data_IF_436063983269
#
_entry.id   IF_436063983269
#
_cell.length_a   1.000
_cell.length_b   1.000
_cell.length_c   1.000
_cell.angle_alpha   90.00
_cell.angle_beta   90.00
_cell.angle_gamma   90.00
#
_symmetry.space_group_name_H-M   'P 1'
#
loop_
_entity.id
_entity.type
_entity.pdbx_description
1 polymer ?
#
# COMPACT_ATOMS: atom_id res chain seq x y z
N UNK A 1 23.62 0.50 -33.94
CA UNK A 1 23.16 -1.24 -33.52
C UNK A 1 24.09 -2.11 -34.40
N UNK A 2 24.69 -2.11 -34.10
CA UNK A 2 26.14 -3.12 -34.81
C UNK A 2 25.55 -4.82 -34.49
N UNK A 3 24.79 -5.90 -34.98
CA UNK A 3 24.61 -6.63 -34.61
C UNK A 3 25.77 -7.77 -35.75
N UNK A 4 26.35 -8.21 -34.97
CA UNK A 4 27.64 -9.14 -34.79
C UNK A 4 26.93 -10.71 -34.47
N UNK A 5 27.25 -11.48 -35.20
CA UNK A 5 26.88 -13.08 -34.95
C UNK A 5 27.75 -13.95 -34.91
N UNK A 6 28.70 -13.73 -33.70
CA UNK A 6 30.45 -14.45 -33.21
C UNK A 6 29.98 -14.05 -31.77
N UNK A 7 30.32 -15.41 -31.21
CA UNK A 7 30.39 -15.53 -29.30
C UNK A 7 31.48 -14.87 -28.84
N UNK A 8 30.82 -13.80 -28.13
CA UNK A 8 31.86 -12.41 -27.50
C UNK A 8 32.78 -12.75 -27.04
N UNK A 9 32.65 -14.44 -26.36
CA UNK A 9 33.92 -15.08 -25.66
C UNK A 9 35.33 -15.33 -25.96
N UNK A 10 35.44 -15.53 -27.03
CA UNK A 10 36.43 -15.87 -27.43
C UNK A 10 37.55 -14.00 -28.19
N UNK A 11 36.52 -13.13 -28.06
CA UNK A 11 37.37 -12.36 -28.83
C UNK A 11 37.93 -11.15 -27.62
N UNK A 12 37.24 -11.57 -26.35
CA UNK A 12 37.86 -10.56 -25.35
C UNK A 12 39.15 -10.43 -24.50
N UNK A 13 39.87 -11.74 -25.03
CA UNK A 13 41.09 -11.44 -24.79
C UNK A 13 42.40 -11.04 -25.41
N UNK A 14 42.02 -11.06 -26.85
CA UNK A 14 42.72 -10.37 -28.22
C UNK A 14 42.73 -8.93 -28.09
N UNK A 15 41.37 -8.52 -27.90
CA UNK A 15 41.06 -7.17 -28.06
C UNK A 15 41.62 -6.35 -27.09
N UNK A 16 41.43 -6.66 -25.58
CA UNK A 16 42.19 -6.76 -24.09
C UNK A 16 43.71 -6.34 -24.45
N UNK A 17 44.32 -7.38 -25.09
CA UNK A 17 45.57 -7.57 -25.05
C UNK A 17 46.56 -6.17 -26.12
N UNK A 18 45.99 -6.01 -26.93
CA UNK A 18 46.43 -5.17 -28.13
C UNK A 18 45.84 -3.70 -27.72
N UNK A 19 44.89 -3.35 -26.56
CA UNK A 19 43.84 -2.49 -25.81
C UNK A 19 45.13 -1.83 -25.14
N UNK A 20 45.71 -2.66 -24.12
CA UNK A 20 46.98 -2.44 -22.82
C UNK A 20 48.17 -1.78 -23.41
N UNK A 21 48.48 -2.45 -24.72
CA UNK A 21 49.49 -2.01 -25.12
C UNK A 21 49.86 -0.59 -25.66
N UNK A 22 48.74 -0.33 -26.05
CA UNK A 22 48.78 1.28 -26.60
C UNK A 22 48.36 2.70 -25.36
N UNK A 23 47.76 2.37 -24.69
CA UNK A 23 46.68 3.49 -23.80
C UNK A 23 46.62 3.02 -22.43
N UNK A 24 48.08 2.77 -21.28
CA UNK A 24 47.85 2.64 -20.46
C UNK A 24 47.09 3.64 -19.26
N UNK A 25 47.13 4.57 -19.37
CA UNK A 25 45.47 5.99 -19.57
C UNK A 25 44.61 5.41 -18.86
N UNK A 26 44.17 4.41 -19.42
CA UNK A 26 42.68 4.37 -19.39
C UNK A 26 42.40 2.97 -18.71
N UNK A 27 42.82 3.21 -17.22
CA UNK A 27 42.20 2.75 -15.97
C UNK A 27 40.65 2.39 -16.33
N UNK A 28 40.17 1.95 -17.54
CA UNK A 28 39.17 1.19 -17.36
C UNK A 28 38.77 -0.09 -16.31
N UNK A 29 38.44 -0.13 -15.15
CA UNK A 29 38.25 -1.55 -14.77
C UNK A 29 36.86 -1.71 -15.50
N UNK A 30 37.05 -2.56 -15.95
CA UNK A 30 35.89 -3.90 -16.42
C UNK A 30 35.69 -4.66 -15.87
N UNK A 31 35.58 -3.79 -14.28
CA UNK A 31 34.68 -4.22 -13.33
C UNK A 31 33.16 -4.78 -13.51
N UNK A 32 33.00 -5.73 -14.27
CA UNK A 32 31.52 -6.35 -14.52
C UNK A 32 30.12 -5.06 -14.11
N UNK A 33 29.82 -4.76 -15.12
CA UNK A 33 28.83 -3.86 -15.09
C UNK A 33 27.64 -4.57 -14.11
N UNK A 34 27.18 -5.81 -14.13
CA UNK A 34 26.73 -6.94 -13.60
C UNK A 34 26.95 -6.72 -11.90
N UNK A 35 28.13 -6.35 -11.54
CA UNK A 35 28.63 -5.94 -10.20
C UNK A 35 28.32 -4.52 -9.61
N UNK A 36 28.36 -3.98 -10.56
CA UNK A 36 27.95 -2.71 -10.48
C UNK A 36 26.15 -2.36 -10.37
N UNK A 37 25.48 -2.98 -11.17
CA UNK A 37 24.12 -2.92 -11.13
C UNK A 37 23.50 -3.92 -9.85
N UNK A 38 24.14 -4.74 -9.74
CA UNK A 38 23.95 -5.48 -8.15
C UNK A 38 23.58 -4.63 -7.02
N UNK A 39 25.10 -3.78 -6.83
CA UNK A 39 25.19 -2.88 -6.16
C UNK A 39 24.54 -1.72 -5.62
N UNK A 40 23.95 -1.11 -7.02
CA UNK A 40 23.05 -0.32 -7.20
C UNK A 40 21.97 -0.69 -6.70
N UNK A 41 21.53 -2.01 -7.07
CA UNK A 41 19.79 -2.64 -7.13
C UNK A 41 19.84 -3.10 -5.49
N UNK A 42 20.79 -3.46 -4.90
CA UNK A 42 21.21 -3.76 -3.32
C UNK A 42 20.29 -2.81 -2.40
N UNK A 43 20.12 -1.39 -2.69
CA UNK A 43 19.92 -0.30 -1.86
C UNK A 43 18.57 -0.02 -2.03
N UNK A 44 17.85 -0.19 -3.47
CA UNK A 44 17.04 0.15 -3.64
C UNK A 44 15.58 -0.85 -3.16
N UNK A 45 16.05 -2.28 -3.50
CA UNK A 45 15.97 -3.20 -2.92
C UNK A 45 15.59 -3.31 -1.45
N UNK A 46 16.51 -2.73 -0.87
CA UNK A 46 16.20 -2.61 1.05
C UNK A 46 15.46 -1.11 1.46
N UNK A 47 15.45 -0.76 0.78
CA UNK A 47 14.60 0.63 0.77
C UNK A 47 13.23 0.28 0.22
N UNK A 48 13.03 -0.61 -0.61
CA UNK A 48 11.46 -1.18 -1.47
C UNK A 48 10.50 -1.84 -0.42
N UNK A 49 12.17 -3.07 0.05
CA UNK A 49 10.96 -3.92 0.98
C UNK A 49 10.47 -3.25 2.90
N UNK A 50 12.01 -2.32 3.43
CA UNK A 50 11.29 -2.08 4.47
C UNK A 50 10.44 -0.86 3.89
N UNK A 51 10.25 0.03 3.11
CA UNK A 51 8.67 0.70 2.86
C UNK A 51 7.74 -0.15 2.70
N UNK A 52 7.86 -1.31 2.26
CA UNK A 52 6.85 -2.18 2.02
C UNK A 52 6.27 -2.65 3.06
N UNK A 53 7.42 -3.22 4.68
CA UNK A 53 7.02 -3.59 5.64
C UNK A 53 6.58 -2.83 6.68
N UNK A 54 6.94 -1.37 6.20
CA UNK A 54 6.08 -0.46 7.22
C UNK A 54 4.48 -0.42 6.87
N UNK A 55 4.48 -0.14 5.32
CA UNK A 55 3.28 -0.25 4.86
C UNK A 55 2.38 -1.50 5.35
N UNK A 56 2.48 -2.47 5.15
CA UNK A 56 2.15 -3.88 5.76
C UNK A 56 2.15 -3.47 7.05
N UNK A 57 3.08 -2.69 8.09
CA UNK A 57 2.63 -2.27 9.17
C UNK A 57 1.36 -1.11 9.85
N UNK A 58 1.81 -0.05 9.24
CA UNK A 58 0.32 0.44 9.00
C UNK A 58 -0.96 0.28 8.38
N UNK A 59 -0.67 -0.32 7.57
CA UNK A 59 -2.30 -1.71 6.87
C UNK A 59 -2.55 -2.37 8.36
N UNK A 60 -2.33 -2.55 8.96
CA UNK A 60 -2.41 -3.75 10.31
C UNK A 60 -2.76 -2.58 11.59
N UNK A 61 -2.44 -1.95 11.65
CA UNK A 61 -2.13 -0.70 12.81
C UNK A 61 -4.11 0.15 12.13
N UNK A 62 -3.92 0.11 11.22
CA UNK A 62 -5.52 0.78 10.43
C UNK A 62 -6.34 -0.39 10.57
N UNK A 63 -6.08 -1.47 10.12
CA UNK A 63 -7.27 -2.26 10.33
C UNK A 63 -7.95 -1.99 11.45
N UNK A 64 -6.66 -2.71 12.91
CA UNK A 64 -7.47 -2.78 14.30
C UNK A 64 -7.41 -1.41 14.88
N UNK A 65 -7.64 -0.20 14.26
CA UNK A 65 -8.03 1.01 14.76
C UNK A 65 -9.48 1.32 14.27
N UNK A 66 -9.67 1.04 12.75
CA UNK A 66 -10.90 1.04 12.32
C UNK A 66 -11.98 0.29 12.89
N UNK A 67 -11.30 -1.45 13.25
CA UNK A 67 -11.98 -2.20 13.90
C UNK A 67 -12.61 -1.62 14.96
N UNK A 68 -11.55 -0.82 15.85
CA UNK A 68 -11.66 -0.23 16.94
C UNK A 68 -13.32 1.05 16.69
N UNK A 69 -12.94 1.76 16.32
CA UNK A 69 -13.76 2.99 16.02
C UNK A 69 -15.11 2.55 15.36
N UNK A 70 -15.28 1.70 14.30
CA UNK A 70 -16.53 1.29 13.63
C UNK A 70 -17.38 0.29 15.04
N UNK A 71 -16.65 -0.84 15.43
CA UNK A 71 -16.84 -1.20 16.77
C UNK A 71 -17.49 -0.60 18.32
N UNK A 72 -17.04 0.94 17.99
CA UNK A 72 -17.47 1.68 19.38
C UNK A 72 -18.56 2.64 18.84
N UNK A 73 -18.36 2.62 17.50
CA UNK A 73 -19.88 3.08 17.14
C UNK A 73 -21.15 2.37 16.75
N UNK A 74 -20.67 1.02 16.84
CA UNK A 74 -22.10 0.29 16.81
C UNK A 74 -22.51 0.07 18.16
N UNK A 75 -21.38 -0.09 18.94
CA UNK A 75 -21.57 -0.38 20.20
C UNK A 75 -22.34 1.01 21.17
N UNK A 76 -22.45 2.09 20.45
CA UNK A 76 -23.42 3.51 21.28
C UNK A 76 -24.38 3.63 20.25
N UNK A 77 -24.69 2.79 18.68
CA UNK A 77 -25.68 2.80 18.53
C UNK A 77 -26.67 1.45 18.75
N UNK A 78 -26.52 0.31 19.85
CA UNK A 78 -27.01 -0.56 19.35
C UNK A 78 -28.44 -0.68 20.50
N UNK A 79 -29.06 0.85 20.83
CA UNK A 79 -30.41 0.63 21.33
C UNK A 79 -31.07 0.99 19.55
N UNK A 80 -30.77 2.09 19.04
CA UNK A 80 -31.23 2.49 17.52
C UNK A 80 -31.17 1.04 16.90
N UNK A 81 -30.20 -0.07 16.61
CA UNK A 81 -30.11 -0.91 16.14
C UNK A 81 -31.04 -1.64 16.43
N UNK A 82 -31.43 -1.87 17.90
CA UNK A 82 -32.34 -2.74 18.46
C UNK A 82 -33.59 -2.62 18.26
N UNK A 83 -34.44 -1.34 18.59
CA UNK A 83 -35.27 -0.70 18.09
C UNK A 83 -35.54 -1.25 16.32
N UNK A 84 -34.81 -0.88 15.43
CA UNK A 84 -34.55 -0.94 14.14
C UNK A 84 -35.13 -2.43 13.72
N UNK A 85 -34.06 -3.48 14.15
CA UNK A 85 -34.49 -4.97 13.90
C UNK A 85 -35.94 -5.14 14.51
N UNK A 86 -36.20 -5.07 15.87
CA UNK A 86 -37.95 -4.79 16.39
C UNK A 86 -39.01 -4.52 15.01
N UNK A 87 -38.31 -3.68 14.54
CA UNK A 87 -39.53 -3.00 13.82
C UNK A 87 -39.26 -3.58 12.62
N UNK A 88 -38.29 -5.27 12.34
CA UNK A 88 -38.43 -5.45 11.13
C UNK A 88 -37.46 -5.60 9.79
N UNK A 89 -36.39 -4.77 10.53
CA UNK A 89 -35.15 -4.37 9.33
C UNK A 89 -34.57 -5.69 9.18
N UNK A 90 -34.08 -5.21 7.58
CA UNK A 90 -33.15 -6.71 7.46
C UNK A 90 -31.97 -6.91 8.02
N UNK A 91 -30.90 -7.51 8.46
CA UNK A 91 -29.80 -7.98 8.64
C UNK A 91 -28.79 -7.05 7.79
N UNK A 92 -29.12 -7.19 6.01
CA UNK A 92 -28.59 -6.58 5.17
C UNK A 92 -28.56 -4.95 5.09
N UNK A 93 -29.63 -4.53 5.59
CA UNK A 93 -30.18 -3.13 6.12
C UNK A 93 -29.10 -2.71 7.09
N UNK A 94 -28.92 -3.54 8.38
CA UNK A 94 -27.84 -2.72 8.96
C UNK A 94 -26.78 -2.97 8.94
N UNK A 95 -26.29 -4.00 8.25
CA UNK A 95 -24.75 -4.33 7.53
C UNK A 95 -24.28 -3.02 6.53
N UNK A 96 -25.34 -3.35 5.60
CA UNK A 96 -25.19 -1.63 4.64
C UNK A 96 -25.21 -0.52 5.01
N UNK A 97 -25.76 -0.14 6.35
CA UNK A 97 -25.26 1.20 7.26
C UNK A 97 -23.99 1.15 7.44
N UNK A 98 -23.16 0.27 8.58
CA UNK A 98 -22.44 0.18 8.80
C UNK A 98 -21.28 0.27 7.70
N UNK A 99 -21.70 -0.16 6.90
CA UNK A 99 -20.35 -0.43 5.84
C UNK A 99 -20.30 0.85 4.76
N UNK A 100 -21.86 1.56 4.93
CA UNK A 100 -22.02 3.35 4.57
C UNK A 100 -21.19 3.97 5.29
N UNK A 101 -21.34 4.11 6.58
CA UNK A 101 -20.43 4.75 7.72
C UNK A 101 -19.06 4.67 7.54
N UNK A 102 -18.20 3.39 7.56
CA UNK A 102 -17.15 2.61 7.01
C UNK A 102 -16.20 3.33 5.72
N UNK A 103 -17.20 2.84 5.07
CA UNK A 103 -17.01 4.22 3.46
C UNK A 103 -16.67 5.23 3.29
N UNK A 104 -17.89 6.15 3.91
CA UNK A 104 -17.45 7.24 4.15
C UNK A 104 -15.91 7.71 5.08
N UNK A 105 -16.22 7.45 6.21
CA UNK A 105 -14.46 7.42 6.82
C UNK A 105 -13.19 7.56 5.71
N UNK A 106 -13.71 6.19 5.05
CA UNK A 106 -12.38 5.78 4.24
C UNK A 106 -12.74 6.63 3.26
N UNK A 107 -13.12 7.31 2.16
CA UNK A 107 -13.32 8.32 1.08
C UNK A 107 -12.22 9.72 1.96
N UNK A 108 -12.87 10.10 2.85
CA UNK A 108 -12.71 11.51 3.73
C UNK A 108 -10.70 10.99 3.96
N UNK A 109 -10.68 9.82 4.59
CA UNK A 109 -8.62 9.57 4.56
C UNK A 109 -8.33 9.42 3.39
N UNK A 110 -8.92 8.97 2.51
CA UNK A 110 -8.27 8.37 0.91
C UNK A 110 -8.16 9.71 0.51
N UNK A 111 -8.73 10.96 0.38
CA UNK A 111 -8.79 12.38 -0.02
C UNK A 111 -7.63 13.20 1.16
N UNK A 112 -7.86 12.81 1.73
CA UNK A 112 -7.08 13.55 2.82
C UNK A 112 -5.42 13.04 2.82
N UNK A 113 -5.48 11.78 2.43
CA UNK A 113 -3.90 11.19 2.63
C UNK A 113 -3.45 11.53 1.28
N UNK A 114 -4.23 11.42 0.37
CA UNK A 114 -3.92 11.76 -1.51
C UNK A 114 -3.33 13.53 -0.88
N UNK A 115 -3.79 14.37 -0.74
CA UNK A 115 -3.34 15.21 -0.57
C UNK A 115 -2.69 16.27 0.42
N UNK A 116 -2.35 14.97 1.26
CA UNK A 116 -1.03 14.72 1.90
C UNK A 116 0.12 14.67 1.15
N UNK A 117 -0.10 13.05 0.65
CA UNK A 117 1.06 12.42 -0.08
C UNK A 117 1.51 13.31 -1.26
N UNK A 118 1.04 14.03 -2.10
CA UNK A 118 0.80 15.25 -3.12
C UNK A 118 2.03 16.36 -2.95
N UNK A 119 1.51 16.66 -1.22
CA UNK A 119 2.53 17.54 -1.00
C UNK A 119 4.09 17.24 -0.30
N UNK A 120 3.73 16.25 0.45
CA UNK A 120 5.05 15.96 1.20
C UNK A 120 5.79 14.79 -0.09
N UNK A 121 5.46 14.42 -1.55
CA UNK A 121 6.06 13.59 -2.58
C UNK A 121 6.65 15.18 -3.61
N UNK A 122 6.25 16.17 -3.16
CA UNK A 122 6.94 17.08 -4.07
C UNK A 122 8.18 18.24 -3.04
N UNK A 123 7.73 18.62 -1.64
CA UNK A 123 8.37 18.50 -0.78
C UNK A 123 10.17 17.30 -1.02
N UNK A 124 9.56 16.05 -1.08
CA UNK A 124 10.60 15.04 -1.37
C UNK A 124 11.52 15.31 -2.63
N UNK A 125 10.43 15.47 -3.71
CA UNK A 125 10.97 15.56 -4.97
C UNK A 125 12.05 17.17 -5.14
N UNK A 126 12.16 17.84 -4.27
CA UNK A 126 12.85 19.19 -4.39
C UNK A 126 14.21 18.68 -3.77
N UNK A 127 14.42 17.42 -2.78
CA UNK A 127 15.67 16.89 -1.79
C UNK A 127 16.11 16.28 -2.72
N UNK A 128 15.55 15.20 -3.94
CA UNK A 128 15.83 13.79 -4.35
C UNK A 128 15.61 14.08 -6.06
N UNK A 129 16.96 14.15 -6.89
CA UNK A 129 16.52 13.97 -8.21
C UNK A 129 16.10 13.01 -8.60
N UNK A 130 15.05 12.82 -9.67
CA UNK A 130 14.81 11.49 -10.12
C UNK A 130 13.21 10.68 -9.38
N UNK A 131 12.77 11.26 -8.51
CA UNK A 131 11.49 11.12 -8.08
C UNK A 131 10.43 11.84 -8.90
N UNK A 132 9.48 10.92 -9.28
CA UNK A 132 8.27 11.21 -9.81
C UNK A 132 6.99 10.87 -9.31
N UNK A 133 6.80 12.29 -7.95
CA UNK A 133 6.07 12.40 -7.20
C UNK A 133 4.50 11.89 -7.63
N UNK A 134 4.12 11.72 -8.91
CA UNK A 134 2.83 11.39 -9.51
C UNK A 134 2.90 10.30 -10.39
N UNK A 135 2.94 9.05 -9.70
CA UNK A 135 1.83 7.97 -10.25
C UNK A 135 0.45 7.86 -9.96
N UNK A 136 -0.23 7.86 -10.87
CA UNK A 136 -2.10 7.38 -10.76
C UNK A 136 -2.10 5.87 -10.51
N UNK A 137 -1.25 5.15 -10.75
CA UNK A 137 -1.28 3.54 -10.87
C UNK A 137 -1.10 3.23 -9.40
N UNK A 138 0.20 3.46 -8.80
CA UNK A 138 0.47 3.59 -7.21
C UNK A 138 -0.71 4.05 -6.47
N UNK A 139 -1.05 5.56 -6.62
CA UNK A 139 -1.94 5.73 -5.96
C UNK A 139 -3.33 5.27 -5.90
N UNK A 140 -4.18 4.79 -7.05
CA UNK A 140 -5.45 4.37 -7.01
C UNK A 140 -5.52 2.91 -6.60
N UNK A 141 -3.44 2.12 -6.72
CA UNK A 141 -3.84 0.64 -5.89
C UNK A 141 -3.83 0.51 -4.31
N UNK A 142 -2.94 1.66 -4.05
CA UNK A 142 -3.20 2.35 -2.50
C UNK A 142 -4.46 2.35 -1.64
N UNK A 143 -5.71 2.99 -2.35
CA UNK A 143 -6.66 3.49 -2.34
C UNK A 143 -7.29 1.99 -2.38
N UNK A 144 -7.48 1.10 -3.49
CA UNK A 144 -8.16 -0.11 -3.22
C UNK A 144 -7.55 -1.00 -2.54
N UNK A 145 -6.39 -1.31 -1.82
CA UNK A 145 -6.04 -1.88 -0.78
C UNK A 145 -6.52 -1.70 0.39
N UNK A 146 -6.38 0.24 0.78
CA UNK A 146 -7.31 0.44 1.88
C UNK A 146 -8.63 0.37 2.40
N UNK A 147 -9.13 0.06 0.68
CA UNK A 147 -10.88 -0.01 0.97
C UNK A 147 -10.83 -1.51 1.14
N UNK A 148 -10.22 -2.53 0.65
CA UNK A 148 -10.51 -4.03 0.80
C UNK A 148 -9.51 -4.05 2.33
N UNK A 149 -9.44 -3.23 2.98
CA UNK A 149 -8.49 -3.28 4.79
C UNK A 149 -9.90 -2.74 5.43
N UNK A 150 -10.54 -1.57 4.80
CA UNK A 150 -11.85 -1.18 5.45
C UNK A 150 -12.86 -1.92 5.25
N UNK A 151 -13.29 -2.65 4.23
CA UNK A 151 -14.20 -2.94 4.34
C UNK A 151 -14.24 -4.88 5.29
N UNK A 152 -12.75 -5.39 5.21
CA UNK A 152 -12.27 -6.46 6.33
C UNK A 152 -12.99 -6.32 7.58
N UNK A 153 -12.04 -4.80 8.04
CA UNK A 153 -12.15 -4.41 9.59
C UNK A 153 -12.93 -4.13 9.90
N UNK A 154 -14.28 -3.53 8.75
CA UNK A 154 -15.73 -3.20 9.62
C UNK A 154 -16.43 -4.27 9.13
N UNK A 155 -16.09 -5.39 8.49
CA UNK A 155 -17.42 -6.48 7.78
C UNK A 155 -17.48 -7.41 9.60
N UNK A 156 -16.43 -7.59 10.21
CA UNK A 156 -16.71 -8.25 11.07
C UNK A 156 -17.75 -7.68 12.47
N UNK A 157 -17.55 -6.06 12.53
CA UNK A 157 -18.35 -5.47 13.90
C UNK A 157 -19.68 -5.11 12.95
N UNK A 158 -20.15 -5.07 11.38
CA UNK A 158 -20.91 -5.42 10.91
C UNK A 158 -21.98 -6.39 11.30
N UNK A 159 -21.53 -7.11 10.93
CA UNK A 159 -22.18 -8.83 10.84
C UNK A 159 -21.97 -9.01 12.57
N UNK A 160 -21.37 -8.12 13.60
CA UNK A 160 -22.21 -8.87 15.00
C UNK A 160 -23.23 -7.84 15.11
N UNK A 161 -23.35 -6.31 14.98
CA UNK A 161 -24.78 -5.51 15.17
C UNK A 161 -25.86 -6.02 14.46
N UNK A 162 -25.66 -6.80 13.19
CA UNK A 162 -26.99 -7.26 12.45
C UNK A 162 -27.29 -8.22 13.27
N UNK A 163 -26.73 -9.11 14.12
CA UNK A 163 -27.18 -10.09 15.31
C UNK A 163 -27.39 -9.96 16.70
N UNK A 164 -27.30 -8.62 17.13
CA UNK A 164 -28.17 -8.50 18.19
C UNK A 164 -29.78 -8.54 17.68
N UNK A 165 -30.01 -9.29 19.38
CA UNK A 165 -31.45 -10.06 19.57
C UNK A 165 -32.23 -8.97 19.96
N UNK A 166 -32.87 -8.54 19.42
CA UNK A 166 -34.33 -7.00 20.09
C UNK A 166 -34.79 -7.98 21.15
N UNK A 167 -34.41 -8.77 21.61
CA UNK A 167 -35.09 -9.19 22.56
C UNK A 167 -34.39 -9.34 23.94
N UNK A 168 -33.17 -8.95 23.90
CA UNK A 168 -32.21 -8.70 24.68
C UNK A 168 -31.88 -6.97 25.44
N UNK A 169 -32.67 -6.43 24.11
CA UNK A 169 -32.49 -4.72 24.58
C UNK A 169 -34.12 -4.59 25.46
N UNK A 170 -34.86 -5.09 25.42
CA UNK A 170 -36.02 -5.28 26.04
C UNK A 170 -35.58 -5.82 27.70
N UNK A 171 -35.19 -6.06 28.20
CA UNK A 171 -34.87 -7.21 29.56
C UNK A 171 -33.42 -6.81 30.07
N UNK A 172 -33.42 -5.48 29.74
CA UNK A 172 -32.38 -4.52 30.27
C UNK A 172 -32.99 -3.57 31.44
N UNK A 173 -34.20 -3.17 31.47
CA UNK A 173 -35.39 -2.08 32.06
C UNK A 173 -36.04 -2.86 32.72
#
# INVERSE_FOLDING_TARGET
MIHSNVRPAVLMPEVKRQLAEKHPELGMEFGDFQARIRDGLVQERLMAMLSGFFGFLAALVTMVGLYGVISYIVARRRNEIGIRMALGAQRGQVVSMVMLEAGRMLVIGILAGTALSLVAGRAASSLLFGLKPYDPLTLTAAGALLAVIAALASFVPARRASRLDPLVALRYE
#
